data_IF_279700749893
#
_entry.id   IF_279700749893
#
_cell.length_a   1.000
_cell.length_b   1.000
_cell.length_c   1.000
_cell.angle_alpha   90.00
_cell.angle_beta   90.00
_cell.angle_gamma   90.00
#
_symmetry.space_group_name_H-M   'P 1'
#
loop_
_entity.id
_entity.type
_entity.pdbx_description
1 polymer ?
#
# COMPACT_ATOMS: atom_id res chain seq x y z
N UNK A 1 9.39 -14.11 -19.99
CA UNK A 1 9.42 -14.41 -18.36
C UNK A 1 10.73 -13.90 -17.75
N UNK A 2 12.11 -13.89 -17.91
CA UNK A 2 12.98 -13.05 -17.58
C UNK A 2 12.75 -11.19 -17.57
N UNK A 3 12.45 -11.12 -18.59
CA UNK A 3 11.52 -9.73 -18.23
C UNK A 3 10.91 -9.23 -17.69
N UNK A 4 9.79 -10.18 -17.21
CA UNK A 4 8.40 -10.34 -15.98
C UNK A 4 9.17 -10.08 -15.08
N UNK A 5 10.20 -11.18 -14.40
CA UNK A 5 10.55 -11.36 -13.04
C UNK A 5 12.09 -10.24 -13.00
N UNK A 6 12.50 -9.78 -14.01
CA UNK A 6 13.32 -8.70 -13.76
C UNK A 6 12.64 -7.18 -13.58
N UNK A 7 11.49 -7.32 -14.28
CA UNK A 7 10.72 -5.65 -13.80
C UNK A 7 10.14 -6.56 -12.41
N UNK A 8 9.42 -7.02 -11.92
CA UNK A 8 8.63 -7.41 -11.04
C UNK A 8 9.90 -7.33 -9.60
N UNK A 9 11.57 -7.76 -9.88
CA UNK A 9 12.31 -7.51 -9.14
C UNK A 9 13.35 -6.18 -8.94
N UNK A 10 12.58 -5.13 -9.79
CA UNK A 10 12.73 -3.26 -10.02
C UNK A 10 11.86 -3.49 -8.67
N UNK A 11 10.95 -3.28 -8.68
CA UNK A 11 9.62 -2.97 -8.05
C UNK A 11 9.01 -3.45 -7.00
N UNK A 12 10.02 -4.73 -7.02
CA UNK A 12 9.88 -4.93 -5.19
C UNK A 12 10.96 -4.94 -4.81
N UNK A 13 12.25 -4.03 -5.20
CA UNK A 13 13.56 -3.74 -4.72
C UNK A 13 13.77 -2.78 -3.26
N UNK A 14 14.33 -3.63 -2.29
CA UNK A 14 14.99 -3.09 -0.75
C UNK A 14 16.53 -2.95 -1.34
N UNK A 15 16.62 -1.77 -1.15
CA UNK A 15 17.74 -1.30 -0.72
C UNK A 15 18.20 -0.40 0.26
N UNK A 16 18.92 -1.29 0.97
CA UNK A 16 20.08 -0.84 1.98
C UNK A 16 21.28 0.30 1.57
N UNK A 17 21.33 1.51 2.18
CA UNK A 17 22.16 2.32 2.29
C UNK A 17 23.86 2.04 2.71
N UNK A 18 24.64 2.67 2.41
CA UNK A 18 26.04 2.47 3.12
C UNK A 18 25.67 2.62 4.88
N UNK A 19 25.02 4.11 5.12
CA UNK A 19 24.33 4.42 6.43
C UNK A 19 23.43 3.40 7.12
N UNK A 20 22.91 2.53 6.95
CA UNK A 20 21.89 1.51 7.03
C UNK A 20 20.80 2.02 7.02
N UNK A 21 20.44 3.36 6.01
CA UNK A 21 19.00 3.64 5.51
C UNK A 21 18.33 2.40 4.79
N UNK A 22 17.43 2.29 4.91
CA UNK A 22 16.20 1.17 3.62
C UNK A 22 15.26 1.98 3.49
N UNK A 23 15.29 1.92 1.79
CA UNK A 23 14.77 2.28 0.84
C UNK A 23 13.72 1.29 0.07
N UNK A 24 12.91 1.10 -0.16
CA UNK A 24 11.94 0.70 -0.73
C UNK A 24 11.60 0.84 -2.69
N UNK A 25 11.34 0.32 -3.15
CA UNK A 25 10.94 0.46 -4.54
C UNK A 25 9.26 0.17 -4.33
N UNK A 26 8.40 0.84 -5.18
CA UNK A 26 6.79 0.90 -4.83
C UNK A 26 6.04 -0.07 -4.56
N UNK A 27 6.55 -1.45 -4.61
CA UNK A 27 5.95 -2.60 -4.70
C UNK A 27 6.57 -3.31 -3.85
N UNK A 28 8.00 -2.63 -2.74
CA UNK A 28 9.02 -3.59 -1.80
C UNK A 28 8.07 -4.00 -0.90
N UNK A 29 6.85 -3.21 -0.23
CA UNK A 29 6.13 -4.09 0.96
C UNK A 29 4.64 -5.04 0.11
N UNK A 30 4.85 -5.22 -1.15
CA UNK A 30 3.93 -5.66 -1.49
C UNK A 30 3.88 -7.47 -1.13
N UNK A 31 3.65 -8.11 -0.51
CA UNK A 31 3.42 -9.61 -0.32
C UNK A 31 3.13 -10.43 -1.19
N UNK A 32 2.01 -9.98 -2.12
CA UNK A 32 1.28 -10.74 -3.34
C UNK A 32 2.40 -10.44 -4.36
N UNK A 33 2.86 -9.28 -4.35
CA UNK A 33 4.11 -9.23 -5.68
C UNK A 33 5.37 -10.34 -5.45
N UNK A 34 5.89 -10.28 -4.35
CA UNK A 34 6.48 -11.61 -3.64
C UNK A 34 6.44 -12.90 -4.05
N UNK A 35 5.20 -13.34 -3.84
CA UNK A 35 4.91 -14.32 -3.67
C UNK A 35 4.47 -14.85 -5.34
N UNK A 36 4.12 -14.17 -6.05
CA UNK A 36 4.25 -13.74 -7.40
C UNK A 36 5.25 -14.60 -8.13
N UNK A 37 6.33 -13.62 -7.82
CA UNK A 37 7.81 -14.09 -8.25
C UNK A 37 8.68 -15.16 -7.84
N UNK A 38 7.89 -15.79 -6.45
CA UNK A 38 8.51 -16.81 -5.89
C UNK A 38 8.08 -18.22 -6.84
N UNK A 39 6.33 -18.04 -7.18
CA UNK A 39 5.97 -18.92 -7.41
C UNK A 39 6.16 -19.35 -8.88
N UNK A 40 6.37 -18.17 -9.55
CA UNK A 40 7.03 -18.38 -11.31
C UNK A 40 8.52 -18.86 -11.24
N UNK A 41 9.05 -18.25 -10.02
CA UNK A 41 10.94 -19.07 -10.23
C UNK A 41 10.72 -20.69 -9.68
N UNK A 42 9.87 -20.91 -8.81
CA UNK A 42 9.97 -22.24 -8.31
C UNK A 42 9.12 -23.26 -9.40
N UNK A 43 8.17 -22.34 -10.25
CA UNK A 43 7.38 -23.00 -11.00
C UNK A 43 8.51 -23.59 -12.78
N UNK A 44 9.75 -22.80 -12.57
CA UNK A 44 10.65 -23.39 -13.68
C UNK A 44 12.11 -23.99 -13.00
N UNK A 45 12.17 -23.49 -11.29
CA UNK A 45 13.20 -24.38 -11.33
C UNK A 45 12.70 -25.84 -10.16
N UNK A 46 11.72 -26.23 -9.77
CA UNK A 46 11.67 -26.98 -9.47
C UNK A 46 11.63 -28.49 -10.19
N UNK A 47 12.46 -29.20 -10.10
CA UNK A 47 12.93 -30.47 -10.65
C UNK A 47 11.39 -31.36 -11.09
N UNK A 48 11.69 -31.79 -12.38
CA UNK A 48 10.57 -32.94 -12.91
C UNK A 48 11.03 -34.23 -13.58
N UNK A 49 10.34 -34.94 -12.35
CA UNK A 49 10.29 -36.60 -11.99
C UNK A 49 11.66 -36.40 -11.84
N UNK A 50 12.47 -35.74 -10.65
CA UNK A 50 13.42 -35.67 -10.31
C UNK A 50 14.69 -35.27 -10.59
N UNK A 51 14.39 -34.73 -11.78
CA UNK A 51 15.73 -34.22 -12.88
C UNK A 51 15.81 -32.84 -12.82
N UNK A 52 16.75 -32.07 -12.24
CA UNK A 52 16.94 -30.63 -12.95
C UNK A 52 16.83 -30.28 -14.55
N UNK A 53 16.65 -28.70 -14.40
CA UNK A 53 16.66 -28.80 -16.03
C UNK A 53 17.96 -28.30 -16.76
N UNK A 54 18.96 -28.09 -15.52
CA UNK A 54 20.29 -27.98 -15.52
C UNK A 54 20.84 -29.61 -16.09
N UNK A 55 20.08 -30.73 -16.44
CA UNK A 55 20.94 -31.45 -16.99
C UNK A 55 20.58 -32.05 -18.53
N UNK A 56 19.91 -31.02 -18.66
CA UNK A 56 19.30 -30.97 -20.19
C UNK A 56 19.19 -29.33 -20.88
N UNK A 57 20.76 -29.08 -20.14
CA UNK A 57 20.80 -27.50 -20.47
C UNK A 57 20.49 -26.20 -20.54
N UNK A 58 19.66 -26.65 -19.67
CA UNK A 58 18.70 -25.18 -19.07
C UNK A 58 19.40 -25.01 -18.08
N UNK A 59 20.01 -23.48 -17.72
CA UNK A 59 20.34 -22.96 -16.68
C UNK A 59 19.46 -21.92 -16.02
N UNK A 60 18.88 -21.92 -14.65
CA UNK A 60 18.48 -20.62 -14.50
C UNK A 60 18.44 -20.17 -13.51
N UNK A 61 19.09 -19.27 -13.38
CA UNK A 61 19.69 -18.06 -11.95
C UNK A 61 18.46 -17.43 -10.99
N UNK A 62 19.23 -17.49 -9.95
CA UNK A 62 18.47 -17.02 -8.58
C UNK A 62 17.48 -15.75 -9.06
N UNK A 63 17.49 -15.16 -9.93
CA UNK A 63 17.19 -13.88 -10.86
C UNK A 63 16.32 -14.55 -11.92
N UNK A 64 15.85 -15.38 -12.09
CA UNK A 64 14.65 -15.74 -13.31
C UNK A 64 15.49 -15.38 -14.44
N UNK A 65 17.02 -15.30 -14.76
CA UNK A 65 17.48 -15.64 -15.82
C UNK A 65 17.54 -16.73 -16.41
N UNK A 66 16.86 -16.97 -17.85
CA UNK A 66 17.50 -18.84 -18.68
C UNK A 66 18.03 -18.30 -19.25
N UNK A 67 19.41 -19.29 -18.95
CA UNK A 67 20.35 -19.78 -19.94
C UNK A 67 20.11 -20.63 -21.06
N UNK A 68 20.70 -21.03 -22.38
CA UNK A 68 20.30 -22.31 -22.52
C UNK A 68 21.95 -22.64 -23.16
N UNK A 69 22.39 -24.00 -22.58
CA UNK A 69 23.13 -24.56 -23.30
C UNK A 69 22.81 -25.92 -24.28
N UNK A 70 23.10 -25.33 -25.42
CA UNK A 70 22.96 -25.80 -26.97
C UNK A 70 23.63 -27.39 -27.11
N UNK A 71 24.68 -27.22 -26.48
CA UNK A 71 25.34 -28.51 -26.60
C UNK A 71 24.86 -29.69 -25.98
N UNK A 72 24.04 -29.60 -24.60
CA UNK A 72 23.79 -30.17 -23.87
C UNK A 72 22.55 -30.39 -24.01
N UNK A 73 21.68 -29.52 -24.68
CA UNK A 73 20.29 -29.92 -24.89
C UNK A 73 20.46 -30.92 -25.99
N UNK A 74 21.15 -31.15 -27.20
CA UNK A 74 21.49 -31.77 -28.43
C UNK A 74 21.98 -33.23 -27.73
N UNK A 75 23.03 -33.27 -26.60
CA UNK A 75 23.09 -34.67 -26.25
C UNK A 75 22.17 -34.92 -25.33
N UNK A 76 21.48 -34.14 -24.76
CA UNK A 76 20.11 -34.74 -24.35
C UNK A 76 19.34 -35.13 -25.45
N UNK A 77 18.48 -34.63 -26.40
CA UNK A 77 17.86 -35.11 -27.09
C UNK A 77 18.30 -36.18 -28.06
N UNK A 78 19.25 -36.57 -28.04
CA UNK A 78 20.02 -37.65 -28.80
C UNK A 78 19.76 -38.93 -28.51
N UNK A 79 19.75 -38.58 -26.70
CA UNK A 79 20.07 -39.30 -26.15
C UNK A 79 19.01 -40.26 -25.69
N UNK A 80 17.72 -39.19 -25.20
CA UNK A 80 16.31 -39.74 -24.82
C UNK A 80 15.31 -38.29 -25.13
N UNK A 81 15.25 -38.22 -26.58
CA UNK A 81 14.08 -37.42 -26.96
C UNK A 81 12.83 -37.15 -26.40
N UNK A 82 12.13 -38.53 -25.99
CA UNK A 82 10.60 -38.19 -25.08
C UNK A 82 10.63 -38.08 -23.83
N UNK A 83 11.57 -38.18 -22.93
CA UNK A 83 11.90 -37.71 -21.98
C UNK A 83 12.10 -36.23 -21.46
N UNK A 84 13.37 -35.98 -22.45
CA UNK A 84 13.45 -34.56 -22.88
C UNK A 84 12.32 -33.50 -23.46
N UNK A 85 11.37 -33.69 -24.30
CA UNK A 85 10.27 -33.62 -24.77
C UNK A 85 8.79 -33.41 -23.69
N UNK A 86 8.84 -34.15 -22.95
CA UNK A 86 8.21 -34.23 -21.61
C UNK A 86 8.45 -33.56 -20.43
N UNK A 87 10.01 -33.78 -20.35
CA UNK A 87 10.48 -32.58 -19.61
C UNK A 87 9.85 -31.01 -19.73
N UNK A 88 9.99 -30.56 -21.06
CA UNK A 88 9.66 -29.25 -21.65
C UNK A 88 8.07 -28.84 -21.27
N UNK A 89 7.60 -29.77 -21.92
CA UNK A 89 6.06 -29.67 -22.02
C UNK A 89 5.41 -29.89 -20.28
N UNK A 90 5.74 -30.41 -19.36
CA UNK A 90 5.46 -30.39 -17.90
C UNK A 90 6.14 -29.10 -17.10
N UNK A 91 7.56 -28.97 -17.54
CA UNK A 91 7.83 -26.80 -17.34
C UNK A 91 6.53 -26.00 -18.26
N UNK A 92 6.50 -26.18 -19.00
CA UNK A 92 5.71 -25.18 -20.05
C UNK A 92 4.01 -25.29 -18.97
N UNK A 93 3.85 -26.00 -18.88
CA UNK A 93 2.38 -26.04 -18.01
C UNK A 93 2.58 -25.61 -16.53
N UNK A 94 3.25 -26.19 -16.17
CA UNK A 94 3.61 -25.21 -14.73
C UNK A 94 3.55 -23.93 -14.80
N UNK A 95 4.32 -23.72 -15.57
CA UNK A 95 4.79 -21.75 -15.91
C UNK A 95 3.32 -21.67 -16.04
N UNK A 96 2.81 -21.74 -17.03
CA UNK A 96 1.21 -21.56 -17.72
C UNK A 96 0.22 -21.72 -16.27
N UNK A 97 0.31 -23.07 -15.89
CA UNK A 97 -0.79 -22.71 -14.55
C UNK A 97 -0.35 -21.52 -13.62
N UNK A 98 0.91 -21.86 -13.08
CA UNK A 98 0.95 -20.33 -12.18
C UNK A 98 0.96 -19.02 -12.45
N UNK A 99 1.09 -18.98 -13.74
CA UNK A 99 0.37 -17.60 -14.21
C UNK A 99 -0.78 -17.44 -14.25
N UNK A 100 -1.66 -18.24 -14.72
CA UNK A 100 -3.21 -18.12 -14.67
C UNK A 100 -3.70 -17.87 -13.14
N UNK A 101 -3.03 -18.49 -12.59
CA UNK A 101 -3.40 -18.41 -11.13
C UNK A 101 -2.97 -17.01 -10.46
N UNK A 102 -2.05 -16.17 -10.98
CA UNK A 102 -1.60 -14.80 -10.64
C UNK A 102 -2.07 -14.06 -11.71
N UNK A 103 -2.60 -14.01 -12.78
CA UNK A 103 -3.05 -13.24 -13.79
C UNK A 103 -4.59 -13.46 -14.06
N UNK A 104 -5.07 -14.08 -13.67
CA UNK A 104 -6.80 -14.45 -14.18
C UNK A 104 -7.66 -13.26 -13.71
N UNK A 105 -8.54 -12.73 -14.87
CA UNK A 105 -8.92 -11.68 -14.63
C UNK A 105 -10.25 -11.50 -13.46
N UNK A 106 -10.67 -12.54 -12.66
CA UNK A 106 -11.64 -12.87 -12.47
C UNK A 106 -10.94 -12.81 -10.76
N UNK A 107 -10.24 -14.42 -10.64
CA UNK A 107 -9.93 -15.14 -9.74
C UNK A 107 -8.44 -15.10 -9.38
N UNK A 108 -7.73 -14.45 -10.18
CA UNK A 108 -5.89 -14.10 -10.00
C UNK A 108 -5.90 -12.92 -8.72
N UNK A 109 -5.13 -13.60 -8.08
CA UNK A 109 -4.02 -13.59 -6.97
C UNK A 109 -4.06 -11.60 -6.91
N UNK A 110 -3.23 -11.51 -8.22
CA UNK A 110 -2.90 -9.58 -8.51
C UNK A 110 -4.20 -9.42 -8.52
N UNK A 111 -4.99 -10.00 -9.57
CA UNK A 111 -6.48 -9.12 -9.42
C UNK A 111 -7.39 -8.78 -8.05
N UNK A 112 -7.18 -9.87 -7.63
CA UNK A 112 -8.00 -9.61 -6.37
C UNK A 112 -7.20 -8.80 -5.29
N UNK A 113 -5.73 -8.85 -5.09
CA UNK A 113 -5.07 -7.92 -4.66
C UNK A 113 -5.32 -6.41 -5.03
N UNK A 114 -5.44 -5.99 -6.50
CA UNK A 114 -5.78 -4.62 -7.01
C UNK A 114 -7.33 -4.44 -6.17
N UNK A 115 -8.10 -5.15 -6.35
CA UNK A 115 -9.64 -4.74 -6.08
C UNK A 115 -9.65 -4.55 -4.57
N UNK A 116 -9.05 -5.35 -3.92
CA UNK A 116 -8.69 -5.24 -2.04
C UNK A 116 -8.23 -3.70 -2.00
N UNK A 117 -7.33 -3.65 -3.07
CA UNK A 117 -6.42 -1.87 -2.31
C UNK A 117 -7.66 -1.02 -3.00
N UNK A 118 -8.22 -1.43 -4.14
CA UNK A 118 -9.49 0.21 -4.16
C UNK A 118 -9.97 0.23 -3.42
N UNK A 119 -10.96 -1.22 -2.77
CA UNK A 119 -11.88 -1.32 -2.02
C UNK A 119 -11.64 -0.36 -0.81
N UNK A 120 -10.48 -0.54 -0.40
CA UNK A 120 -9.51 -0.19 0.78
C UNK A 120 -9.18 1.76 0.88
N UNK A 121 -9.10 2.32 -0.38
CA UNK A 121 -8.97 3.28 -0.86
C UNK A 121 -9.82 4.14 -0.66
N UNK A 122 -11.43 4.15 -1.58
CA UNK A 122 -12.59 3.79 -1.44
C UNK A 122 -13.03 4.02 0.26
N UNK A 123 -13.12 2.67 1.40
CA UNK A 123 -13.04 3.39 2.49
C UNK A 123 -12.37 4.25 2.92
N UNK A 124 -11.50 4.69 2.86
CA UNK A 124 -10.73 5.59 3.47
C UNK A 124 -11.25 7.10 3.04
N UNK A 125 -11.56 7.65 1.70
CA UNK A 125 -12.28 8.35 1.29
C UNK A 125 -13.37 8.81 1.75
N UNK A 126 -14.15 7.97 2.04
CA UNK A 126 -15.74 8.18 2.91
C UNK A 126 -15.33 8.31 3.81
N UNK A 127 -14.31 7.81 4.60
CA UNK A 127 -14.18 8.01 6.23
C UNK A 127 -13.80 9.39 5.99
N UNK A 128 -12.52 9.99 5.32
CA UNK A 128 -12.02 11.82 5.10
C UNK A 128 -13.44 12.55 5.09
N UNK A 129 -14.17 12.43 4.04
CA UNK A 129 -15.54 12.67 3.87
C UNK A 129 -16.81 13.18 5.09
N UNK A 130 -16.37 11.71 6.02
CA UNK A 130 -17.32 12.18 6.75
C UNK A 130 -16.45 12.58 8.38
N UNK A 131 -15.18 12.86 8.45
CA UNK A 131 -14.55 13.25 9.03
C UNK A 131 -14.35 14.78 8.82
N UNK A 132 -14.62 15.19 7.46
CA UNK A 132 -14.64 16.32 7.17
C UNK A 132 -15.98 17.50 7.66
N UNK A 133 -17.28 16.44 7.18
CA UNK A 133 -18.58 16.91 7.79
C UNK A 133 -18.28 17.38 9.51
N UNK A 134 -17.83 16.36 10.30
CA UNK A 134 -18.23 16.72 11.50
C UNK A 134 -17.03 17.71 11.77
N UNK A 135 -15.75 17.77 11.04
CA UNK A 135 -15.40 19.16 11.65
C UNK A 135 -15.49 20.52 11.34
N UNK A 136 -16.10 20.36 9.86
CA UNK A 136 -17.45 21.62 9.82
C UNK A 136 -18.42 21.82 10.95
N UNK A 137 -18.78 20.49 10.85
CA UNK A 137 -19.96 21.06 12.42
C UNK A 137 -19.22 21.16 13.99
N UNK A 138 -18.59 20.65 14.27
CA UNK A 138 -17.35 21.06 15.56
C UNK A 138 -17.42 22.77 15.29
N UNK A 139 -16.44 22.61 13.74
CA UNK A 139 -16.28 24.42 13.95
C UNK A 139 -17.59 25.24 13.91
N UNK A 140 -18.74 25.46 13.24
CA UNK A 140 -20.12 26.17 13.32
C UNK A 140 -20.17 25.79 14.95
N UNK A 141 -20.38 24.95 16.13
CA UNK A 141 -20.75 24.78 17.16
C UNK A 141 -19.97 25.63 17.97
N UNK A 142 -18.46 25.34 18.04
CA UNK A 142 -17.70 26.47 18.54
C UNK A 142 -17.75 27.80 18.31
N UNK A 143 -18.05 28.42 16.96
CA UNK A 143 -18.18 29.42 16.68
C UNK A 143 -19.35 30.24 17.28
N UNK A 144 -20.34 29.26 17.26
CA UNK A 144 -21.80 29.66 17.95
C UNK A 144 -21.48 29.90 19.59
N UNK A 145 -20.80 29.03 20.06
CA UNK A 145 -20.48 29.30 21.09
C UNK A 145 -19.28 30.41 21.81
N UNK A 146 -18.70 30.72 20.71
CA UNK A 146 -17.97 31.92 21.19
C UNK A 146 -18.63 33.83 20.81
N UNK A 147 -19.47 33.50 20.16
CA UNK A 147 -20.45 34.44 19.69
C UNK A 147 -21.34 34.57 20.91
N UNK A 148 -21.89 33.49 21.31
CA UNK A 148 -22.68 33.94 22.81
C UNK A 148 -22.12 34.30 23.89
N UNK A 149 -20.70 33.62 23.97
CA UNK A 149 -19.49 34.29 25.09
C UNK A 149 -19.56 35.89 25.15
N UNK A 150 -19.45 35.89 23.57
CA UNK A 150 -18.86 37.40 23.67
C UNK A 150 -20.44 38.50 24.02
N UNK A 151 -21.26 38.20 23.36
CA UNK A 151 -23.31 38.54 23.86
C UNK A 151 -22.75 38.40 25.24
N UNK A 152 -22.35 37.55 25.66
CA UNK A 152 -22.88 37.35 27.43
C UNK A 152 -21.95 38.51 28.04
N UNK A 153 -20.60 38.49 27.82
CA UNK A 153 -19.73 39.28 28.15
C UNK A 153 -19.94 41.08 28.18
N UNK A 154 -20.19 41.37 26.95
CA UNK A 154 -20.85 42.69 26.33
C UNK A 154 -22.15 43.21 27.39
N UNK A 155 -22.91 41.83 27.82
CA UNK A 155 -24.12 41.96 28.68
C UNK A 155 -23.42 42.11 30.29
N UNK A 156 -22.19 41.36 30.65
CA UNK A 156 -21.74 41.31 31.66
C UNK A 156 -21.09 43.15 31.93
N UNK A 157 -20.72 43.38 31.04
CA UNK A 157 -19.81 44.72 31.16
C UNK A 157 -21.01 46.04 30.91
N UNK A 158 -21.74 46.03 30.47
CA UNK A 158 -23.01 46.69 30.74
C UNK A 158 -23.68 47.02 31.55
N UNK A 159 -24.15 45.53 32.29
CA UNK A 159 -24.56 45.68 34.17
C UNK A 159 -23.49 45.92 34.78
N UNK A 160 -21.70 46.11 34.77
CA UNK A 160 -21.05 46.66 35.29
C UNK A 160 -21.24 48.01 35.25
N UNK A 161 -21.16 48.83 34.01
CA UNK A 161 -20.86 49.90 34.08
C UNK A 161 -22.19 50.67 34.49
N UNK A 162 -23.31 50.16 34.59
CA UNK A 162 -24.85 50.58 34.98
C UNK A 162 -24.54 50.33 36.76
N UNK A 163 -24.26 49.66 37.01
CA UNK A 163 -23.87 49.19 38.72
C UNK A 163 -23.43 50.35 39.71
N UNK A 164 -22.03 50.42 38.60
CA UNK A 164 -20.72 51.37 38.92
C UNK A 164 -21.37 52.46 38.62
N UNK A 165 -22.56 53.70 37.61
CA UNK A 165 -23.61 54.25 37.66
C UNK A 165 -23.98 54.80 38.97
N UNK A 166 -24.73 53.38 39.21
CA UNK A 166 -25.35 53.71 40.61
C UNK A 166 -24.86 53.84 41.68
N UNK A 167 -23.93 53.10 41.79
CA UNK A 167 -23.02 53.45 42.73
C UNK A 167 -22.54 55.01 43.07
N UNK A 168 -21.74 55.67 41.52
CA UNK A 168 -21.49 56.70 42.15
C UNK A 168 -22.64 58.11 42.58
N UNK A 169 -24.24 57.50 41.95
CA UNK A 169 -25.41 58.44 42.03
C UNK A 169 -25.67 58.45 43.29
N UNK A 170 -25.42 57.05 44.24
CA UNK A 170 -25.48 57.12 45.43
C UNK A 170 -24.36 57.14 46.29
N UNK A 171 -23.12 57.55 45.55
CA UNK A 171 -22.04 58.24 46.28
C UNK A 171 -22.10 59.54 45.94
N UNK A 172 -22.89 60.80 46.13
CA UNK A 172 -22.80 62.16 45.66
C UNK A 172 -22.38 62.72 46.89
N UNK A 173 -20.97 63.30 46.76
CA UNK A 173 -20.50 63.87 48.09
C UNK A 173 -21.49 64.22 49.48
N UNK A 174 -21.18 63.53 50.59
CA UNK A 174 -21.17 64.11 51.65
C UNK A 174 -20.32 65.73 52.29
N UNK A 175 -20.79 66.39 50.99
CA UNK A 175 -20.34 67.62 51.73
C UNK A 175 -21.03 68.61 50.86
N UNK A 176 -22.18 69.28 52.35
CA UNK A 176 -22.57 70.62 52.45
C UNK A 176 -22.94 70.82 53.62
N UNK A 177 -21.97 71.59 54.26
CA UNK A 177 -22.59 72.69 55.26
C UNK A 177 -23.19 72.51 56.44
N UNK A 178 -22.68 72.51 57.19
CA UNK A 178 -22.86 73.57 58.94
C UNK A 178 -22.03 73.43 59.85
#
# INVERSE_FOLDING_TARGET
>A
MSAILARIGTQTKVTIGSDGSTSGATLAGESVVRNARQSLLGAVTDPVDGASLSSIGIEITRYGEVTFDAEKLSAALAADPDTTMSTFTQVATRVQKASEMLSDKYDGLLTTSVKNRETQATRLDDQIARWDQRLEQRFKRLTAQYTVMEVQLAKLDSQQQWLTGQLATLMPSSSSKR
#
